data_IF_345000090662
#
_entry.id   IF_345000090662
#
_cell.length_a   1.000
_cell.length_b   1.000
_cell.length_c   1.000
_cell.angle_alpha   90.00
_cell.angle_beta   90.00
_cell.angle_gamma   90.00
#
_symmetry.space_group_name_H-M   'P 1'
#
loop_
_entity.id
_entity.type
_entity.pdbx_description
1 polymer ?
#
# COMPACT_ATOMS: atom_id res chain seq x y z
N UNK A 1 -26.26 18.00 -16.07
CA UNK A 1 -24.80 16.88 -16.47
C UNK A 1 -23.96 17.77 -16.12
N UNK A 2 -23.18 17.44 -14.78
CA UNK A 2 -21.98 18.31 -14.34
C UNK A 2 -21.09 17.63 -15.91
N UNK A 3 -19.99 18.85 -16.81
CA UNK A 3 -19.27 18.61 -17.53
C UNK A 3 -17.58 19.16 -17.20
N UNK A 4 -16.23 18.19 -17.31
CA UNK A 4 -15.22 18.77 -17.44
C UNK A 4 -14.81 19.86 -18.17
N UNK A 5 -14.60 20.65 -17.71
CA UNK A 5 -13.95 22.17 -18.50
C UNK A 5 -12.38 22.89 -18.02
N UNK A 6 -11.77 21.83 -17.62
CA UNK A 6 -10.54 22.38 -16.94
C UNK A 6 -10.16 21.14 -16.43
N UNK A 7 -8.45 20.89 -16.86
CA UNK A 7 -8.05 19.50 -16.40
C UNK A 7 -6.59 20.28 -16.14
N UNK A 8 -5.63 20.20 -15.48
CA UNK A 8 -4.14 20.95 -14.80
C UNK A 8 -3.38 20.19 -13.94
N UNK A 9 -2.30 19.88 -14.47
CA UNK A 9 -1.54 19.12 -14.03
C UNK A 9 -0.24 19.95 -13.33
N UNK A 10 0.37 20.36 -12.38
CA UNK A 10 1.35 20.53 -11.86
C UNK A 10 2.57 19.79 -11.26
N UNK A 11 3.36 20.04 -10.84
CA UNK A 11 4.49 19.16 -10.03
C UNK A 11 4.19 20.08 -8.49
N UNK A 12 4.30 19.01 -7.57
CA UNK A 12 4.58 18.76 -6.01
C UNK A 12 6.23 18.32 -5.38
N UNK A 13 5.95 17.85 -4.79
CA UNK A 13 7.09 17.38 -4.11
C UNK A 13 6.18 16.15 -2.83
N UNK A 14 6.83 14.67 -3.58
CA UNK A 14 6.69 13.67 -2.38
C UNK A 14 6.91 13.73 -1.04
N UNK A 15 7.13 12.77 0.01
CA UNK A 15 7.79 12.71 0.80
C UNK A 15 9.12 12.52 1.34
N UNK A 16 9.66 12.04 0.24
CA UNK A 16 11.30 12.08 -0.05
C UNK A 16 11.36 13.29 -1.06
N UNK A 17 11.30 14.47 -1.17
CA UNK A 17 11.39 15.42 -1.71
C UNK A 17 11.68 15.25 -3.23
N UNK A 18 11.06 14.25 -3.93
CA UNK A 18 11.40 14.00 -5.03
C UNK A 18 10.27 14.78 -6.00
N UNK A 19 9.64 15.21 -6.70
CA UNK A 19 8.91 15.81 -7.69
C UNK A 19 7.50 14.36 -7.84
N UNK A 20 6.58 14.82 -7.99
CA UNK A 20 5.32 14.21 -8.41
C UNK A 20 4.35 14.54 -8.97
N UNK A 21 3.67 14.12 -9.45
CA UNK A 21 1.89 14.68 -9.95
C UNK A 21 1.11 15.10 -9.34
N UNK A 22 0.44 16.34 -9.46
CA UNK A 22 -0.75 16.40 -8.74
C UNK A 22 -1.49 17.61 -10.32
N UNK A 23 -2.81 16.44 -10.14
CA UNK A 23 -4.14 17.28 -11.17
C UNK A 23 -4.84 17.92 -10.37
N UNK A 24 -5.49 18.63 -11.14
CA UNK A 24 -7.11 19.84 -10.94
C UNK A 24 -7.91 18.85 -11.82
N UNK A 25 -8.82 18.86 -11.56
CA UNK A 25 -10.21 18.90 -12.53
C UNK A 25 -11.30 19.77 -11.77
N UNK A 26 -11.54 20.52 -13.16
CA UNK A 26 -13.03 21.51 -12.27
C UNK A 26 -14.17 21.17 -13.60
N UNK A 27 -15.46 21.55 -13.12
CA UNK A 27 -16.49 20.83 -13.76
C UNK A 27 -17.00 22.14 -14.16
N UNK A 28 -18.28 22.59 -14.83
CA UNK A 28 -18.85 23.75 -15.44
C UNK A 28 -19.41 24.20 -14.18
N UNK A 29 -20.00 24.08 -13.36
CA UNK A 29 -20.30 24.31 -11.96
C UNK A 29 -19.11 25.02 -11.00
N UNK A 30 -18.06 24.64 -11.35
CA UNK A 30 -17.02 25.40 -10.41
C UNK A 30 -16.13 24.60 -9.55
N UNK A 31 -16.59 23.01 -9.81
CA UNK A 31 -16.04 22.33 -8.60
C UNK A 31 -14.94 21.81 -8.77
N UNK A 32 -13.79 21.76 -7.97
CA UNK A 32 -12.68 20.95 -8.24
C UNK A 32 -12.61 19.73 -7.36
N UNK A 33 -11.89 18.92 -8.33
CA UNK A 33 -11.57 17.99 -7.66
C UNK A 33 -9.87 17.55 -8.08
N UNK A 34 -9.34 17.53 -7.23
CA UNK A 34 -7.67 17.38 -6.62
C UNK A 34 -6.82 16.01 -6.18
N UNK A 35 -6.03 15.80 -7.12
CA UNK A 35 -5.76 14.60 -6.89
C UNK A 35 -3.87 14.36 -6.85
N UNK A 36 -3.06 13.96 -5.47
CA UNK A 36 -1.55 13.48 -6.16
C UNK A 36 -0.93 12.44 -5.73
N UNK A 37 -0.14 12.22 -6.90
CA UNK A 37 0.11 10.96 -7.33
C UNK A 37 1.48 10.40 -6.88
N UNK A 38 1.47 8.95 -5.38
CA UNK A 38 2.73 8.48 -4.84
C UNK A 38 3.72 7.84 -5.77
N UNK A 39 4.28 7.60 -5.02
CA UNK A 39 5.84 7.29 -5.72
C UNK A 39 6.87 6.37 -5.59
N UNK A 40 6.92 5.21 -5.97
CA UNK A 40 7.63 3.84 -5.30
C UNK A 40 8.97 4.23 -4.96
N UNK A 41 9.77 3.76 -4.13
CA UNK A 41 11.24 3.63 -4.51
C UNK A 41 11.61 2.31 -4.69
N UNK A 42 11.30 1.13 -4.54
CA UNK A 42 11.39 0.23 -4.93
C UNK A 42 10.00 -0.46 -5.89
N UNK A 43 10.32 -0.62 -7.14
CA UNK A 43 9.03 -0.98 -8.38
C UNK A 43 9.45 -2.36 -8.57
N UNK A 44 7.93 -3.33 -8.66
CA UNK A 44 7.77 -4.30 -9.35
C UNK A 44 7.98 -4.78 -10.96
N UNK A 45 8.87 -5.48 -11.22
CA UNK A 45 9.17 -5.24 -12.67
C UNK A 45 8.03 -5.12 -13.29
N UNK A 46 6.47 -5.38 -13.35
CA UNK A 46 5.32 -5.51 -13.71
C UNK A 46 4.35 -4.50 -13.38
N UNK A 47 4.94 -3.32 -12.45
CA UNK A 47 4.84 -2.27 -12.42
C UNK A 47 3.90 -1.30 -13.91
N UNK A 48 3.01 -0.67 -13.55
CA UNK A 48 2.74 0.00 -15.04
C UNK A 48 3.84 1.63 -14.75
N UNK A 49 4.13 2.07 -15.85
CA UNK A 49 5.51 3.36 -15.83
C UNK A 49 4.91 3.87 -14.98
N UNK A 50 5.93 4.90 -13.97
CA UNK A 50 5.60 5.75 -13.32
C UNK A 50 6.92 6.58 -14.42
N UNK A 51 6.08 7.87 -15.59
CA UNK A 51 7.06 8.58 -15.98
C UNK A 51 8.35 9.61 -15.25
N UNK A 52 9.38 9.47 -15.64
CA UNK A 52 9.98 10.14 -15.20
C UNK A 52 10.89 10.68 -16.43
N UNK A 53 11.45 12.00 -16.24
CA UNK A 53 12.07 12.76 -17.34
C UNK A 53 13.52 12.32 -17.72
N UNK A 54 13.97 12.31 -18.69
CA UNK A 54 15.50 11.57 -18.56
C UNK A 54 16.66 12.31 -18.53
N UNK A 55 16.81 13.41 -18.03
CA UNK A 55 17.28 15.04 -17.91
C UNK A 55 18.43 14.87 -16.24
N UNK A 56 18.95 15.79 -16.55
CA UNK A 56 19.31 16.34 -14.95
C UNK A 56 19.03 16.73 -13.78
N UNK A 57 17.65 16.94 -14.33
CA UNK A 57 16.92 17.89 -13.43
C UNK A 57 16.26 17.28 -12.32
N UNK A 58 16.17 17.44 -11.37
CA UNK A 58 16.15 16.57 -9.77
C UNK A 58 17.03 15.10 -10.18
N UNK A 59 18.18 15.28 -10.70
CA UNK A 59 19.00 13.72 -10.48
C UNK A 59 17.73 12.86 -11.63
N UNK A 60 17.24 13.41 -12.29
CA UNK A 60 16.51 11.99 -13.63
C UNK A 60 15.51 11.85 -13.01
N UNK A 61 14.57 12.58 -12.04
CA UNK A 61 13.26 12.02 -10.97
C UNK A 61 12.62 13.23 -11.68
N UNK A 62 12.71 14.13 -12.45
CA UNK A 62 11.63 15.76 -13.11
C UNK A 62 10.19 14.51 -13.15
N UNK A 63 9.29 15.47 -13.57
CA UNK A 63 8.06 14.88 -14.01
C UNK A 63 7.24 15.58 -15.56
N UNK A 64 7.89 16.84 -15.77
CA UNK A 64 7.72 17.53 -16.60
C UNK A 64 7.01 16.89 -18.09
N UNK A 65 7.14 15.82 -18.24
CA UNK A 65 6.78 14.95 -19.32
C UNK A 65 5.77 14.31 -19.35
N UNK A 66 5.05 13.69 -18.06
CA UNK A 66 4.10 12.95 -17.41
C UNK A 66 2.98 14.80 -17.23
N UNK A 67 3.11 15.83 -16.81
CA UNK A 67 2.69 16.93 -16.64
C UNK A 67 2.27 17.56 -18.40
N UNK A 68 3.19 17.55 -18.81
CA UNK A 68 2.81 17.82 -20.69
C UNK A 68 1.79 16.43 -21.18
N UNK A 69 1.35 15.56 -21.11
CA UNK A 69 0.88 14.84 -21.45
C UNK A 69 -0.46 14.72 -20.45
N UNK A 70 -0.89 15.36 -19.19
CA UNK A 70 -1.53 15.52 -19.06
C UNK A 70 -2.42 17.19 -19.69
N UNK A 71 -1.56 17.74 -19.49
CA UNK A 71 -2.06 19.19 -20.03
C UNK A 71 -2.28 19.44 -21.59
N UNK A 72 -1.35 18.80 -22.21
CA UNK A 72 -1.61 18.85 -23.73
C UNK A 72 -2.48 18.03 -24.90
N UNK A 73 -2.55 16.52 -24.01
CA UNK A 73 -2.81 15.50 -24.28
C UNK A 73 -4.26 15.03 -23.97
N UNK A 74 -4.23 14.73 -22.38
CA UNK A 74 -5.22 14.01 -21.83
C UNK A 74 -6.42 15.07 -21.80
N UNK A 75 -6.09 16.43 -21.21
CA UNK A 75 -7.07 17.48 -21.03
C UNK A 75 -7.72 17.47 -22.52
N UNK A 76 -7.48 17.88 -23.67
CA UNK A 76 -8.22 17.65 -24.46
C UNK A 76 -9.01 16.43 -24.85
N UNK A 77 -8.82 15.61 -24.71
CA UNK A 77 -9.53 14.43 -25.03
C UNK A 77 -11.04 14.47 -24.44
N UNK A 78 -10.51 14.56 -23.02
CA UNK A 78 -11.79 14.82 -21.56
C UNK A 78 -12.33 16.01 -21.16
N UNK A 79 -12.10 16.92 -21.75
CA UNK A 79 -12.69 18.14 -22.14
C UNK A 79 -13.99 17.99 -22.64
N UNK A 80 -15.03 18.54 -21.99
CA UNK A 80 -16.37 18.25 -22.06
C UNK A 80 -16.94 17.00 -21.93
N UNK A 81 -16.53 16.44 -21.37
CA UNK A 81 -16.93 14.51 -20.69
C UNK A 81 -17.85 15.10 -19.71
N UNK A 82 -18.66 14.01 -19.41
CA UNK A 82 -19.51 14.02 -17.88
C UNK A 82 -18.57 13.51 -16.92
N UNK A 83 -18.25 14.33 -15.59
CA UNK A 83 -17.59 14.17 -14.89
C UNK A 83 -18.04 13.04 -14.16
N UNK A 84 -19.19 12.16 -14.32
CA UNK A 84 -19.65 10.84 -13.64
C UNK A 84 -19.16 9.88 -14.09
N UNK A 85 -18.94 10.06 -15.61
CA UNK A 85 -18.32 8.38 -16.55
C UNK A 85 -16.90 8.51 -16.02
N UNK A 86 -17.06 7.88 -15.44
CA UNK A 86 -15.05 7.48 -14.86
C UNK A 86 -14.51 6.26 -15.50
N UNK A 87 -15.47 5.21 -15.80
CA UNK A 87 -14.88 4.27 -16.45
C UNK A 87 -14.33 4.40 -17.90
N UNK A 88 -15.56 5.27 -18.43
CA UNK A 88 -15.37 6.04 -20.30
C UNK A 88 -14.05 7.07 -19.77
N UNK A 89 -13.52 7.99 -18.70
CA UNK A 89 -12.58 8.46 -19.14
C UNK A 89 -11.29 7.66 -18.79
N UNK A 90 -11.37 6.99 -17.50
CA UNK A 90 -10.27 6.00 -17.72
C UNK A 90 -9.98 5.08 -19.28
N UNK A 91 -10.75 4.81 -19.48
CA UNK A 91 -10.51 4.02 -20.83
C UNK A 91 -10.31 5.05 -21.86
N UNK A 92 -10.62 6.01 -22.08
CA UNK A 92 -10.07 7.03 -22.97
C UNK A 92 -8.95 7.18 -22.90
N UNK A 93 -8.35 7.23 -21.69
CA UNK A 93 -6.57 7.16 -21.02
C UNK A 93 -5.43 6.44 -21.58
N UNK A 94 -6.61 5.26 -21.52
CA UNK A 94 -5.83 3.82 -21.50
C UNK A 94 -5.78 3.60 -22.83
N UNK A 95 -6.59 3.79 -23.59
CA UNK A 95 -6.52 3.74 -25.26
C UNK A 95 -5.49 5.17 -25.51
N UNK A 96 -5.65 5.96 -25.40
CA UNK A 96 -4.45 6.71 -25.54
C UNK A 96 -3.18 6.91 -25.54
N UNK A 97 -2.95 5.91 -24.55
CA UNK A 97 -1.46 5.27 -24.22
C UNK A 97 -1.65 3.99 -25.25
N UNK A 98 -2.18 3.79 -24.97
CA UNK A 98 -2.23 2.77 -26.04
C UNK A 98 -1.23 1.46 -25.54
N UNK A 99 -0.10 1.73 -24.77
CA UNK A 99 0.63 0.80 -23.99
C UNK A 99 0.18 -0.37 -22.82
N UNK A 100 0.50 -1.35 -22.74
CA UNK A 100 0.37 -2.67 -21.46
C UNK A 100 0.78 -2.39 -20.15
N UNK A 101 1.85 -1.36 -20.21
CA UNK A 101 2.43 -0.60 -18.79
C UNK A 101 2.02 0.71 -18.70
N UNK A 102 1.30 1.48 -19.75
CA UNK A 102 1.12 3.08 -19.80
C UNK A 102 2.25 3.79 -19.76
N UNK A 103 3.58 3.44 -20.53
CA UNK A 103 4.84 3.89 -20.82
C UNK A 103 5.12 4.96 -21.53
N UNK A 104 3.43 5.29 -22.52
CA UNK A 104 3.44 6.30 -23.22
C UNK A 104 3.44 7.75 -22.70
N UNK A 105 2.07 7.79 -22.21
CA UNK A 105 1.61 8.92 -21.03
C UNK A 105 1.74 8.77 -19.85
N UNK A 106 2.22 7.62 -18.99
CA UNK A 106 2.64 7.41 -17.42
C UNK A 106 1.38 7.31 -16.49
N UNK A 107 2.27 6.59 -16.02
CA UNK A 107 0.77 6.18 -15.04
C UNK A 107 0.15 7.35 -14.33
N UNK A 108 1.47 7.56 -13.15
CA UNK A 108 1.32 8.96 -12.70
C UNK A 108 0.50 9.93 -13.49
N UNK A 109 0.70 10.30 -14.73
CA UNK A 109 -0.42 11.34 -15.77
C UNK A 109 -1.26 10.82 -15.31
N UNK A 110 -1.74 9.24 -16.07
CA UNK A 110 -3.36 8.85 -16.22
C UNK A 110 -3.96 8.71 -14.70
N UNK A 111 -3.36 8.36 -13.61
CA UNK A 111 -3.63 8.52 -12.16
C UNK A 111 -4.26 9.48 -11.50
N UNK A 112 -3.53 10.40 -11.80
CA UNK A 112 -4.17 11.72 -11.25
C UNK A 112 -4.74 12.42 -11.93
N UNK A 113 -5.10 12.41 -12.95
CA UNK A 113 -6.58 12.60 -13.59
C UNK A 113 -7.36 11.70 -13.39
N UNK A 114 -7.17 10.59 -13.29
CA UNK A 114 -8.46 9.14 -12.66
C UNK A 114 -9.01 9.75 -11.57
N UNK A 115 -8.24 10.07 -10.64
CA UNK A 115 -8.44 10.31 -9.35
C UNK A 115 -9.12 11.94 -8.94
N UNK A 116 -8.61 12.78 -9.59
CA UNK A 116 -9.17 14.12 -9.67
C UNK A 116 -10.62 14.16 -10.22
N UNK A 117 -10.86 13.85 -11.71
CA UNK A 117 -12.08 13.21 -11.68
C UNK A 117 -13.37 12.71 -10.60
N UNK A 118 -12.89 11.48 -9.96
CA UNK A 118 -13.62 10.65 -8.93
C UNK A 118 -13.90 11.72 -8.08
N UNK A 119 -12.81 12.63 -7.58
CA UNK A 119 -13.14 13.76 -6.49
C UNK A 119 -13.83 14.58 -6.94
N UNK A 120 -13.34 15.12 -8.23
CA UNK A 120 -14.49 16.01 -8.71
C UNK A 120 -16.48 15.77 -8.83
N UNK A 121 -15.93 14.40 -9.33
CA UNK A 121 -17.48 13.78 -8.89
C UNK A 121 -18.75 13.34 -8.01
N UNK A 122 -17.56 13.38 -6.75
CA UNK A 122 -17.75 12.95 -5.63
C UNK A 122 -18.47 14.78 -5.11
N UNK A 123 -17.67 15.40 -5.06
CA UNK A 123 -18.07 17.01 -4.38
C UNK A 123 -18.96 17.89 -5.30
N UNK A 124 -18.95 17.03 -6.52
CA UNK A 124 -20.41 17.68 -7.21
C UNK A 124 -21.77 17.19 -6.77
N UNK A 125 -21.97 15.88 -6.16
CA UNK A 125 -22.68 15.35 -5.68
C UNK A 125 -22.86 15.71 -4.03
N UNK A 126 -22.51 16.45 -3.61
CA UNK A 126 -22.00 16.73 -2.03
C UNK A 126 -21.38 15.51 -1.15
N UNK A 127 -21.04 14.36 -1.77
CA UNK A 127 -20.65 13.59 -0.99
C UNK A 127 -19.04 13.19 -1.14
N UNK A 128 -19.01 12.61 0.22
CA UNK A 128 -17.18 12.12 0.83
C UNK A 128 -17.12 11.00 -0.28
N UNK A 129 -15.39 10.48 -0.62
CA UNK A 129 -15.27 10.35 -2.06
C UNK A 129 -15.45 8.75 -1.45
N UNK A 130 -15.29 7.97 -0.48
CA UNK A 130 -15.22 6.71 -0.16
C UNK A 130 -17.04 6.25 0.03
N UNK A 131 -18.26 7.61 -0.31
CA UNK A 131 -19.57 7.11 -0.13
C UNK A 131 -19.74 7.20 -1.72
N UNK A 132 -19.15 8.45 -2.13
CA UNK A 132 -19.36 8.09 -3.55
C UNK A 132 -18.94 6.71 -4.28
N UNK A 133 -17.76 6.46 -4.34
CA UNK A 133 -17.12 5.04 -4.65
C UNK A 133 -17.75 3.98 -4.37
N UNK A 134 -17.98 3.63 -3.24
CA UNK A 134 -18.30 2.39 -2.39
C UNK A 134 -19.82 2.35 -2.07
N UNK A 135 -20.95 3.64 -2.71
CA UNK A 135 -21.98 3.69 -2.60
C UNK A 135 -22.39 3.39 -1.02
N UNK A 136 -23.80 2.93 -0.70
CA UNK A 136 -24.40 2.41 0.85
C UNK A 136 -23.94 1.86 1.46
N UNK A 137 -22.98 0.77 0.86
CA UNK A 137 -22.46 -0.36 1.36
C UNK A 137 -20.98 -0.29 2.11
N UNK A 138 -20.38 1.06 1.87
CA UNK A 138 -19.30 1.94 2.23
C UNK A 138 -19.39 1.91 3.65
N UNK A 139 -18.73 1.47 4.70
CA UNK A 139 -18.72 1.10 6.39
C UNK A 139 -17.71 0.36 6.83
N UNK A 140 -17.10 -0.22 6.11
CA UNK A 140 -15.80 -1.42 6.94
C UNK A 140 -14.79 -0.41 7.05
N UNK A 141 -14.22 -0.02 8.10
CA UNK A 141 -13.16 0.85 8.81
C UNK A 141 -11.68 -0.50 8.68
N UNK A 142 -11.17 -0.33 7.86
CA UNK A 142 -9.60 -1.39 7.96
C UNK A 142 -9.30 -1.08 8.96
N UNK A 143 -8.57 -2.52 8.85
CA UNK A 143 -7.63 -2.68 10.01
C UNK A 143 -6.16 -2.32 9.53
N UNK A 144 -5.19 -1.31 10.70
CA UNK A 144 -4.32 -0.86 10.44
C UNK A 144 -3.17 -1.79 10.42
N UNK A 145 -1.83 -1.82 9.20
CA UNK A 145 -1.05 -2.26 9.25
C UNK A 145 0.30 -1.64 9.79
N UNK A 146 0.66 -1.23 10.69
CA UNK A 146 1.30 -0.35 11.31
C UNK A 146 2.91 -0.44 11.31
N UNK A 147 3.59 -0.14 10.22
CA UNK A 147 4.78 0.07 10.05
C UNK A 147 5.89 0.03 10.76
N UNK A 148 6.58 -0.61 12.09
CA UNK A 148 7.08 0.12 13.43
C UNK A 148 8.65 0.50 13.29
N UNK A 149 8.99 -1.12 12.58
CA UNK A 149 10.22 -1.47 12.78
C UNK A 149 10.16 -1.84 10.90
N UNK A 150 11.58 -0.70 10.31
CA UNK A 150 12.27 -0.90 8.85
C UNK A 150 13.66 -2.00 8.93
N UNK A 151 13.77 -2.38 7.94
CA UNK A 151 14.75 -3.33 7.41
C UNK A 151 14.80 -3.37 5.86
N UNK A 152 15.73 -4.18 5.42
CA UNK A 152 15.67 -4.55 3.81
C UNK A 152 15.82 -2.85 2.94
N UNK A 153 15.87 -2.89 2.23
CA UNK A 153 16.05 -1.48 1.11
C UNK A 153 15.69 -0.45 2.19
N UNK A 154 14.42 -0.55 3.08
CA UNK A 154 14.21 0.84 3.67
C UNK A 154 14.87 1.11 5.05
N UNK A 155 15.95 0.61 5.67
CA UNK A 155 16.92 1.04 6.44
C UNK A 155 18.56 0.48 6.02
N UNK A 156 19.61 1.26 6.87
CA UNK A 156 20.97 0.88 6.81
C UNK A 156 20.88 -0.68 8.14
N UNK A 157 19.99 -0.71 8.75
CA UNK A 157 20.31 -2.12 9.49
C UNK A 157 20.04 -3.50 9.19
N UNK A 158 21.00 -4.09 9.78
CA UNK A 158 21.46 -6.18 9.37
C UNK A 158 19.96 -6.68 9.47
N UNK A 159 18.97 -6.08 8.59
CA UNK A 159 17.51 -6.93 8.53
C UNK A 159 17.49 -7.18 7.10
N UNK A 160 16.82 -8.50 6.75
CA UNK A 160 16.48 -8.81 5.76
C UNK A 160 15.41 -8.12 5.25
N UNK A 161 14.17 -8.64 6.26
CA UNK A 161 13.08 -7.95 5.77
C UNK A 161 12.41 -6.62 6.13
N UNK A 162 11.66 -6.41 5.20
CA UNK A 162 11.83 -4.10 4.91
C UNK A 162 10.79 -4.20 6.26
N UNK A 163 9.43 -4.77 6.35
CA UNK A 163 8.50 -3.98 7.34
C UNK A 163 8.12 -5.25 8.29
N UNK A 164 8.18 -4.55 9.11
CA UNK A 164 7.60 -5.07 10.49
C UNK A 164 6.58 -4.50 10.82
N UNK A 165 5.47 -5.00 11.22
CA UNK A 165 4.18 -4.30 11.28
C UNK A 165 3.33 -4.42 12.41
N UNK A 166 2.85 -4.00 13.51
CA UNK A 166 1.57 -4.37 14.23
C UNK A 166 0.48 -4.01 13.57
N UNK A 167 -0.54 -5.30 14.28
CA UNK A 167 -1.36 -5.06 14.00
C UNK A 167 -2.59 -4.85 15.01
N UNK A 168 -3.74 -3.90 15.37
CA UNK A 168 -4.50 -3.94 16.62
C UNK A 168 -5.80 -4.80 16.54
N UNK A 169 -5.64 -6.20 16.22
CA UNK A 169 -7.35 -6.39 15.80
C UNK A 169 -8.09 -7.05 17.27
N UNK A 170 -7.75 -6.73 17.99
CA UNK A 170 -8.24 -6.97 19.30
C UNK A 170 -8.76 -5.62 19.40
N UNK A 171 -8.85 -4.34 19.17
CA UNK A 171 -9.08 -2.89 19.18
C UNK A 171 -11.20 -3.05 18.75
N UNK A 172 -11.45 -2.55 19.65
CA UNK A 172 -13.31 -2.39 19.62
C UNK A 172 -13.49 -1.45 18.41
N UNK A 173 -12.85 -0.81 17.86
CA UNK A 173 -12.67 0.46 16.76
C UNK A 173 -11.86 0.56 16.17
N UNK A 174 -11.83 1.84 15.25
CA UNK A 174 -10.69 2.01 14.46
C UNK A 174 -9.94 3.19 15.58
N UNK A 175 -10.77 4.09 16.13
CA UNK A 175 -10.37 5.28 16.63
C UNK A 175 -9.11 4.19 18.28
N UNK A 176 -9.31 3.45 18.85
CA UNK A 176 -9.22 2.09 19.51
C UNK A 176 -7.78 1.68 19.12
N UNK A 177 -7.96 1.30 17.87
CA UNK A 177 -7.02 0.52 16.69
C UNK A 177 -5.75 1.52 16.72
N UNK A 178 -6.53 3.08 16.97
CA UNK A 178 -5.10 4.15 16.49
C UNK A 178 -4.40 4.31 18.01
N UNK A 179 -4.90 4.14 19.05
CA UNK A 179 -5.11 4.29 20.84
C UNK A 179 -3.75 3.14 20.99
N UNK A 180 -3.90 2.23 20.30
CA UNK A 180 -3.15 0.94 20.77
C UNK A 180 -2.22 1.00 19.74
N UNK A 181 -2.26 1.19 18.40
CA UNK A 181 -0.42 1.85 17.68
C UNK A 181 0.07 2.68 18.04
N UNK A 182 -0.37 3.41 18.82
CA UNK A 182 0.57 4.98 19.49
C UNK A 182 0.86 4.60 20.78
N UNK A 183 0.10 3.89 21.42
CA UNK A 183 1.06 3.37 22.66
C UNK A 183 2.25 2.37 22.22
N UNK A 184 1.93 1.63 21.56
CA UNK A 184 3.14 0.31 21.24
C UNK A 184 4.39 1.31 20.49
N UNK A 185 4.26 2.12 19.56
CA UNK A 185 4.92 2.71 19.06
C UNK A 185 5.80 4.05 20.48
N UNK A 186 4.91 4.86 20.99
CA UNK A 186 5.82 4.94 22.17
C UNK A 186 7.11 4.18 23.25
N UNK A 187 6.48 2.36 23.26
CA UNK A 187 6.90 1.73 24.29
C UNK A 187 8.30 1.45 23.68
N UNK A 188 8.00 1.28 21.98
CA UNK A 188 9.12 0.25 21.27
C UNK A 188 10.28 1.15 21.17
N UNK A 189 10.08 3.34 21.28
CA UNK A 189 11.37 3.85 21.38
C UNK A 189 11.76 3.73 22.73
N UNK A 190 10.82 3.56 23.83
CA UNK A 190 11.37 3.45 24.64
C UNK A 190 12.50 2.19 25.11
N UNK A 191 12.08 0.95 24.77
CA UNK A 191 12.66 -0.11 24.67
C UNK A 191 13.66 0.08 23.73
N UNK A 192 13.74 0.40 22.40
CA UNK A 192 14.87 0.73 21.76
C UNK A 192 16.37 1.60 22.24
N UNK A 193 15.54 2.43 23.28
CA UNK A 193 16.25 3.18 23.37
C UNK A 193 17.01 2.90 24.90
N UNK A 194 16.55 1.81 25.52
CA UNK A 194 16.88 1.41 27.02
C UNK A 194 18.24 0.33 26.42
N UNK A 195 18.04 -0.13 24.91
CA UNK A 195 18.97 -1.04 24.28
C UNK A 195 20.11 -0.22 23.74
N UNK A 196 20.18 1.48 23.97
CA UNK A 196 21.21 2.29 22.83
C UNK A 196 21.09 2.27 21.94
N UNK A 197 19.59 1.49 21.12
CA UNK A 197 19.46 1.43 19.82
C UNK A 197 19.27 3.25 18.93
N UNK A 198 19.47 3.15 18.39
CA UNK A 198 18.61 4.51 17.14
C UNK A 198 17.64 4.17 17.25
N UNK A 199 16.86 5.63 17.26
CA UNK A 199 15.02 5.81 17.20
C UNK A 199 14.85 6.96 16.07
N UNK A 200 15.63 6.82 15.20
CA UNK A 200 15.33 7.90 14.19
C UNK A 200 14.34 6.92 13.00
N UNK A 201 13.52 7.38 12.37
CA UNK A 201 12.27 6.94 11.78
C UNK A 201 13.02 7.35 9.85
N UNK A 202 12.76 5.99 9.25
CA UNK A 202 12.89 5.89 8.03
C UNK A 202 12.11 6.60 7.00
N UNK A 203 11.41 6.26 5.90
CA UNK A 203 11.00 6.83 4.90
C UNK A 203 9.13 6.58 5.33
N UNK A 204 8.81 5.43 5.72
CA UNK A 204 7.47 5.58 6.28
C UNK A 204 7.39 5.76 7.40
N UNK A 205 7.87 6.13 8.34
CA UNK A 205 8.03 6.32 9.55
C UNK A 205 7.97 5.58 11.06
N UNK A 206 8.15 4.20 10.64
CA UNK A 206 8.71 3.05 11.27
C UNK A 206 10.59 3.03 11.77
N UNK A 207 11.30 2.90 13.00
CA UNK A 207 12.23 2.90 13.67
C UNK A 207 12.93 2.00 12.36
N UNK A 208 14.15 2.54 12.58
CA UNK A 208 15.37 1.74 11.75
C UNK A 208 16.55 1.67 12.85
N UNK A 209 16.41 0.71 13.78
CA UNK A 209 17.22 0.29 14.61
C UNK A 209 18.41 -0.95 14.12
N UNK A 210 19.54 -0.44 14.63
CA UNK A 210 20.69 -1.67 13.75
C UNK A 210 20.61 -2.88 15.31
N UNK A 211 19.43 -3.67 14.71
CA UNK A 211 19.30 -5.25 15.16
C UNK A 211 19.65 -6.18 14.74
N UNK A 212 19.84 -7.36 15.53
CA UNK A 212 20.57 -8.14 15.16
C UNK A 212 20.67 -9.55 14.28
N UNK A 213 19.17 -9.01 13.60
CA UNK A 213 17.71 -9.63 12.29
C UNK A 213 16.61 -9.88 12.32
N UNK A 214 15.83 -10.56 11.96
CA UNK A 214 14.53 -10.64 12.06
C UNK A 214 14.26 -11.31 13.33
N UNK A 215 14.46 -12.15 14.21
CA UNK A 215 13.87 -12.74 15.34
C UNK A 215 14.47 -11.59 16.24
N UNK A 216 15.45 -10.70 16.16
CA UNK A 216 15.40 -9.74 17.33
C UNK A 216 14.31 -8.74 17.37
N UNK A 217 14.06 -8.33 15.88
CA UNK A 217 13.37 -7.35 15.36
C UNK A 217 11.54 -7.72 16.10
N UNK A 218 11.17 -9.03 16.13
CA UNK A 218 10.27 -9.92 16.23
C UNK A 218 9.75 -9.60 17.73
N UNK A 219 11.13 -10.22 18.57
CA UNK A 219 11.04 -10.43 20.09
C UNK A 219 10.76 -8.55 21.00
N UNK A 220 11.77 -7.79 20.23
CA UNK A 220 11.75 -6.33 20.36
C UNK A 220 9.91 -5.85 19.91
N UNK A 221 9.40 -6.15 19.20
CA UNK A 221 8.34 -5.86 18.64
C UNK A 221 7.34 -6.42 20.13
N UNK A 222 7.67 -7.75 20.28
CA UNK A 222 6.84 -8.66 21.45
C UNK A 222 6.59 -7.83 22.70
N UNK A 223 8.08 -7.50 23.13
CA UNK A 223 8.52 -6.91 24.14
C UNK A 223 7.90 -5.14 24.35
N UNK A 224 7.80 -4.89 23.40
CA UNK A 224 6.98 -3.18 23.17
C UNK A 224 5.87 -3.66 23.24
N UNK A 225 4.70 -4.19 22.90
CA UNK A 225 3.55 -5.20 23.13
C UNK A 225 3.19 -5.22 24.45
N UNK A 226 3.91 -6.00 25.13
CA UNK A 226 3.92 -6.07 26.30
C UNK A 226 3.86 -4.94 27.40
N UNK A 227 5.21 -4.20 27.44
CA UNK A 227 5.29 -3.10 28.00
C UNK A 227 4.05 -1.82 27.58
N UNK A 228 3.36 -1.92 26.39
CA UNK A 228 2.45 -1.02 26.33
C UNK A 228 0.94 -1.71 26.92
N UNK A 229 1.40 -2.71 27.69
CA UNK A 229 -0.33 -3.70 28.10
C UNK A 229 -0.99 -4.17 27.76
N UNK A 230 -0.50 -4.71 26.30
CA UNK A 230 -1.64 -5.36 25.27
C UNK A 230 -0.83 -6.97 24.80
N UNK A 231 -1.59 -7.74 24.93
CA UNK A 231 -1.07 -9.17 24.75
C UNK A 231 -0.92 -9.74 23.33
N UNK A 232 0.15 -9.85 22.92
CA UNK A 232 0.60 -10.42 21.24
C UNK A 232 -0.21 -11.54 21.34
N UNK A 233 -0.60 -11.98 20.40
CA UNK A 233 -1.70 -12.82 19.39
C UNK A 233 -2.93 -13.04 20.18
N UNK A 234 -3.43 -11.99 20.94
CA UNK A 234 -5.02 -11.51 21.32
C UNK A 234 -5.09 -10.15 20.82
N UNK A 235 -4.62 -8.93 21.60
CA UNK A 235 -4.99 -7.75 21.32
C UNK A 235 -4.20 -7.02 19.96
N UNK A 236 -3.01 -7.71 19.76
CA UNK A 236 -2.50 -7.26 18.34
C UNK A 236 -1.83 -8.20 17.76
N UNK A 237 -1.52 -8.47 16.83
CA UNK A 237 -0.55 -9.35 15.90
C UNK A 237 -0.02 -8.58 15.04
N UNK A 238 0.86 -9.70 14.70
CA UNK A 238 1.97 -9.38 13.70
C UNK A 238 2.35 -9.18 12.31
N UNK A 239 2.46 -8.30 11.12
CA UNK A 239 2.37 -8.65 9.87
C UNK A 239 3.86 -8.29 9.47
N UNK A 240 4.31 -8.86 8.34
CA UNK A 240 5.76 -9.09 7.59
C UNK A 240 5.62 -8.58 6.13
N UNK A 241 6.62 -7.77 5.82
CA UNK A 241 6.72 -7.67 4.34
C UNK A 241 7.89 -8.16 4.43
N UNK A 242 8.18 -9.03 3.26
CA UNK A 242 9.86 -10.13 3.37
C UNK A 242 10.37 -8.81 2.07
N UNK A 243 9.68 -8.26 1.13
CA UNK A 243 9.85 -8.06 0.10
C UNK A 243 11.62 -8.56 -0.70
N UNK A 244 10.83 -10.16 -0.55
CA UNK A 244 11.99 -11.23 -1.00
C UNK A 244 12.25 -11.21 -2.33
N UNK A 245 12.43 -10.34 -3.26
CA UNK A 245 12.96 -9.59 -4.31
C UNK A 245 13.97 -9.46 -4.24
N UNK A 246 14.08 -8.49 -3.05
CA UNK A 246 15.37 -7.78 -2.93
C UNK A 246 16.79 -8.42 -3.01
N UNK A 247 16.37 -9.69 -1.96
CA UNK A 247 17.59 -10.75 -1.75
C UNK A 247 17.71 -12.21 -2.92
N UNK A 248 16.43 -11.99 -3.71
CA UNK A 248 16.66 -13.41 -4.74
C UNK A 248 17.23 -13.20 -5.52
N UNK A 249 18.25 -13.89 -6.21
CA UNK A 249 19.25 -14.33 -6.80
C UNK A 249 19.45 -15.54 -7.09
N UNK A 250 19.55 -15.75 -8.50
CA UNK A 250 19.59 -17.09 -9.22
C UNK A 250 19.28 -18.36 -8.43
N UNK A 251 17.92 -18.22 -8.27
CA UNK A 251 17.37 -19.13 -7.43
C UNK A 251 17.39 -19.53 -5.86
N UNK A 252 17.98 -18.47 -5.41
CA UNK A 252 18.10 -18.51 -4.21
C UNK A 252 18.06 -16.93 -3.37
N UNK A 253 17.30 -17.08 -2.22
CA UNK A 253 17.35 -16.32 -1.26
C UNK A 253 18.92 -16.03 -0.51
N UNK A 254 19.23 -14.74 -0.87
CA UNK A 254 20.34 -14.86 -0.23
C UNK A 254 20.33 -13.42 0.89
N UNK A 255 20.37 -13.26 2.03
CA UNK A 255 20.23 -13.15 3.42
C UNK A 255 21.42 -11.87 3.44
N UNK A 256 22.39 -12.86 3.36
CA UNK A 256 23.71 -12.31 3.50
C UNK A 256 23.84 -10.84 2.67
N UNK A 257 22.72 -10.49 1.81
CA UNK A 257 22.68 -9.04 1.24
C UNK A 257 22.51 -7.82 1.78
N UNK A 258 21.99 -8.18 2.74
CA UNK A 258 21.43 -6.93 4.23
C UNK A 258 22.29 -7.58 5.34
N UNK A 259 22.11 -8.70 5.68
CA UNK A 259 22.86 -9.35 7.12
C UNK A 259 24.09 -9.79 7.23
N UNK A 260 24.64 -9.72 6.11
CA UNK A 260 26.34 -10.16 6.08
C UNK A 260 26.62 -10.91 6.49
N UNK A 261 27.84 -11.52 7.00
CA UNK A 261 28.30 -13.06 7.49
C UNK A 261 27.17 -13.55 8.30
N UNK A 262 26.17 -13.12 8.43
CA UNK A 262 25.26 -13.72 9.70
C UNK A 262 23.81 -13.95 8.78
N UNK A 263 23.88 -14.09 7.33
CA UNK A 263 23.10 -14.00 6.67
C UNK A 263 23.02 -15.56 6.03
N UNK A 264 21.93 -15.87 6.30
CA UNK A 264 21.73 -17.53 5.56
C UNK A 264 21.19 -17.28 3.82
N UNK A 265 21.88 -18.72 3.48
CA UNK A 265 21.45 -18.57 2.06
C UNK A 265 20.29 -19.95 1.66
N UNK A 266 19.16 -19.53 1.06
CA UNK A 266 18.08 -20.57 1.42
C UNK A 266 17.17 -20.39 -0.02
N UNK A 267 16.85 -21.98 -0.73
CA UNK A 267 16.25 -22.53 -1.82
C UNK A 267 15.20 -22.38 -1.52
N UNK A 268 14.02 -22.23 -2.38
CA UNK A 268 12.38 -21.92 -2.18
C UNK A 268 12.17 -22.73 -1.39
N UNK A 269 12.34 -23.99 -0.92
CA UNK A 269 11.62 -24.91 -0.20
C UNK A 269 11.87 -24.51 1.17
N UNK A 270 13.38 -24.46 1.39
CA UNK A 270 13.84 -23.63 2.29
C UNK A 270 12.98 -22.48 3.29
N UNK A 271 13.42 -21.32 2.73
CA UNK A 271 12.71 -20.30 2.44
C UNK A 271 11.55 -20.42 2.84
N UNK A 272 10.25 -21.08 1.93
CA UNK A 272 8.73 -21.29 2.44
C UNK A 272 8.76 -22.14 4.04
N UNK A 273 9.98 -22.83 4.31
CA UNK A 273 10.05 -23.84 5.61
C UNK A 273 10.54 -22.73 6.42
N UNK A 274 11.36 -22.14 6.37
CA UNK A 274 11.60 -20.46 7.58
C UNK A 274 10.50 -19.77 7.51
N UNK A 275 9.79 -19.49 6.74
CA UNK A 275 8.32 -18.54 7.08
C UNK A 275 7.25 -19.21 7.96
N UNK A 276 7.02 -20.66 7.66
CA UNK A 276 6.16 -21.36 8.08
C UNK A 276 6.79 -21.30 9.59
N UNK A 277 7.88 -21.54 9.87
CA UNK A 277 8.58 -21.90 11.46
C UNK A 277 8.54 -20.18 12.11
N UNK A 278 8.33 -19.11 11.37
CA UNK A 278 8.34 -17.46 11.94
C UNK A 278 6.82 -17.72 12.56
N UNK A 279 5.57 -18.26 11.43
CA UNK A 279 4.33 -18.55 11.91
C UNK A 279 3.97 -18.97 13.00
N UNK A 280 5.35 -20.62 13.23
CA UNK A 280 5.00 -21.47 14.59
C UNK A 280 5.57 -20.55 15.48
N UNK A 281 6.21 -19.79 15.87
CA UNK A 281 7.11 -18.94 16.76
C UNK A 281 6.29 -17.85 16.70
N UNK A 282 5.91 -17.12 16.49
CA UNK A 282 5.71 -15.64 16.98
C UNK A 282 3.68 -15.24 16.37
N UNK A 283 3.50 -14.35 16.66
CA UNK A 283 1.91 -13.82 16.14
C UNK A 283 1.52 -13.74 15.06
N UNK A 284 2.39 -14.14 13.85
CA UNK A 284 2.34 -13.49 12.77
C UNK A 284 0.43 -13.74 11.95
N UNK A 285 0.22 -12.71 11.45
CA UNK A 285 -1.12 -13.04 10.95
C UNK A 285 -1.55 -12.82 9.67
N UNK A 286 0.01 -12.17 8.93
CA UNK A 286 0.17 -11.73 7.23
C UNK A 286 1.56 -11.70 7.44
N UNK A 287 2.09 -12.20 5.45
CA UNK A 287 3.25 -12.16 5.45
C UNK A 287 3.24 -11.53 3.95
N UNK A 288 3.74 -10.57 3.63
CA UNK A 288 3.58 -9.89 2.25
C UNK A 288 5.17 -10.09 1.46
N UNK A 289 4.87 -10.46 0.12
CA UNK A 289 6.12 -11.27 -0.66
C UNK A 289 7.30 -12.37 -0.10
N UNK A 290 6.47 -12.91 0.81
CA UNK A 290 7.63 -13.59 1.05
C UNK A 290 8.57 -14.69 0.40
N UNK A 291 8.19 -14.80 -1.06
CA UNK A 291 8.80 -14.94 -2.03
C UNK A 291 9.35 -14.07 -3.24
N UNK A 292 9.56 -14.45 -4.44
CA UNK A 292 10.71 -13.36 -5.49
C UNK A 292 9.11 -13.30 -6.39
N UNK A 293 8.55 -12.46 -7.10
CA UNK A 293 7.91 -12.27 -8.24
C UNK A 293 8.11 -12.88 -9.23
N UNK A 294 8.76 -14.17 -9.06
CA UNK A 294 8.76 -14.55 -10.62
C UNK A 294 8.65 -15.86 -9.77
N UNK A 295 9.03 -16.72 -8.60
CA UNK A 295 9.11 -17.50 -8.00
C UNK A 295 7.70 -18.63 -7.53
N UNK A 296 7.00 -18.58 -9.01
CA UNK A 296 5.49 -18.60 -8.67
C UNK A 296 5.48 -20.71 -8.13
N UNK A 297 6.63 -21.15 -7.89
CA UNK A 297 6.88 -22.41 -7.65
C UNK A 297 6.91 -22.59 -6.53
N UNK A 298 8.20 -21.65 -5.35
CA UNK A 298 7.85 -21.23 -4.25
C UNK A 298 6.93 -20.70 -3.72
N UNK A 299 6.07 -19.69 -4.25
CA UNK A 299 5.08 -19.08 -3.95
C UNK A 299 3.37 -20.55 -3.77
N UNK A 300 3.65 -21.18 -4.64
CA UNK A 300 3.07 -22.71 -4.31
C UNK A 300 3.15 -22.95 -2.88
N UNK A 301 4.98 -23.34 -2.77
CA UNK A 301 4.89 -24.38 -1.69
C UNK A 301 4.86 -23.31 -0.64
N UNK A 302 4.92 -22.08 -0.47
CA UNK A 302 4.34 -21.16 0.79
C UNK A 302 2.71 -21.42 0.93
N UNK A 303 2.26 -21.20 0.01
CA UNK A 303 0.63 -21.08 0.46
C UNK A 303 0.22 -22.75 0.92
N UNK A 304 0.65 -23.61 0.42
CA UNK A 304 0.63 -24.94 1.02
C UNK A 304 0.92 -25.12 2.42
N UNK A 305 1.83 -24.62 3.09
CA UNK A 305 2.84 -24.67 4.19
C UNK A 305 2.17 -23.52 5.50
N UNK A 306 1.65 -22.28 4.60
CA UNK A 306 1.41 -21.46 5.66
C UNK A 306 0.16 -20.82 5.27
N UNK A 307 -0.86 -20.95 4.09
CA UNK A 307 -1.54 -20.26 3.81
C UNK A 307 -2.85 -20.20 3.98
N UNK A 308 -2.89 -21.87 5.25
CA UNK A 308 -4.24 -22.21 5.86
C UNK A 308 -3.87 -21.65 7.81
N UNK A 309 -2.80 -20.73 7.51
CA UNK A 309 -2.38 -20.27 9.29
C UNK A 309 -2.62 -19.02 9.33
N UNK A 310 -2.42 -18.38 8.02
CA UNK A 310 -1.74 -16.73 7.76
C UNK A 310 -2.19 -16.23 6.63
N UNK A 311 -2.51 -15.05 5.88
CA UNK A 311 -2.80 -14.40 5.05
C UNK A 311 -1.31 -13.70 4.53
N UNK A 312 -1.18 -14.50 2.99
CA UNK A 312 -0.41 -14.17 2.09
C UNK A 312 -0.42 -13.38 0.65
N UNK A 313 0.11 -12.69 1.30
CA UNK A 313 -0.41 -11.61 0.35
C UNK A 313 0.82 -10.99 -0.72
N UNK A 314 0.03 -11.49 -1.81
CA UNK A 314 1.16 -10.52 -3.19
C UNK A 314 0.69 -8.89 -3.44
N UNK A 315 2.48 -8.28 -3.43
CA UNK A 315 2.10 -7.46 -4.08
C UNK A 315 3.10 -7.24 -5.39
N UNK A 316 4.30 -7.40 -5.63
CA UNK A 316 5.25 -7.53 -6.47
C UNK A 316 4.70 -8.89 -7.38
N UNK A 317 4.54 -9.59 -6.38
CA UNK A 317 3.70 -11.23 -7.34
C UNK A 317 2.65 -10.43 -8.13
N UNK A 318 1.64 -9.47 -7.81
CA UNK A 318 0.09 -9.09 -8.24
C UNK A 318 0.32 -7.68 -8.93
N UNK A 319 0.85 -7.07 -8.73
CA UNK A 319 1.59 -5.75 -9.00
C UNK A 319 -0.18 -5.16 -9.19
N UNK A 320 -1.24 -5.17 -8.09
CA UNK A 320 -2.64 -4.49 -8.62
C UNK A 320 -3.33 -4.91 -10.07
N UNK A 321 -2.54 -6.19 -10.80
CA UNK A 321 -3.11 -6.58 -11.87
C UNK A 321 -3.52 -7.49 -11.98
N UNK A 322 -5.11 -7.35 -13.22
CA UNK A 322 -6.13 -8.84 -12.67
C UNK A 322 -5.67 -9.63 -13.79
N UNK A 323 -4.76 -9.71 -14.22
CA UNK A 323 -4.12 -10.72 -15.48
C UNK A 323 -3.23 -11.36 -14.54
N UNK A 324 -2.47 -11.19 -13.74
CA UNK A 324 -1.18 -11.65 -13.10
C UNK A 324 -2.19 -12.04 -11.45
N UNK A 325 -3.21 -11.36 -11.25
CA UNK A 325 -4.11 -11.97 -9.97
C UNK A 325 -5.11 -13.60 -10.85
N UNK A 326 -5.47 -13.24 -12.18
CA UNK A 326 -6.34 -14.44 -12.45
C UNK A 326 -5.34 -15.73 -11.95
N UNK A 327 -3.98 -15.24 -12.82
CA UNK A 327 -2.70 -16.25 -12.78
C UNK A 327 -2.86 -17.18 -11.36
N UNK A 328 -2.75 -16.09 -10.03
CA UNK A 328 -2.37 -16.33 -8.58
C UNK A 328 -3.61 -17.10 -8.29
N UNK A 329 -4.98 -16.74 -8.52
CA UNK A 329 -6.33 -17.30 -8.37
C UNK A 329 -6.19 -18.82 -8.95
N UNK A 330 -5.79 -19.41 -10.21
CA UNK A 330 -6.03 -20.40 -11.20
C UNK A 330 -5.22 -21.46 -10.47
N UNK A 331 -3.83 -20.99 -10.04
CA UNK A 331 -2.63 -21.89 -9.53
C UNK A 331 -2.88 -21.99 -8.10
N UNK A 332 -3.58 -21.43 -7.34
CA UNK A 332 -4.18 -21.43 -6.11
C UNK A 332 -2.71 -20.96 -5.05
N UNK A 333 -2.46 -19.82 -5.42
CA UNK A 333 -1.23 -19.19 -4.94
C UNK A 333 -1.72 -17.78 -4.07
N UNK A 334 -1.46 -17.87 -3.12
CA UNK A 334 -1.38 -16.51 -2.11
C UNK A 334 -2.74 -17.03 -1.92
N UNK A 335 -3.13 -15.75 -0.78
CA UNK A 335 -4.70 -15.79 -0.29
C UNK A 335 -5.13 -14.25 -0.16
N UNK A 336 -4.36 -13.05 -0.65
CA UNK A 336 -4.18 -12.10 -0.81
C UNK A 336 -3.89 -10.64 -1.51
N UNK A 337 -4.36 -9.60 -1.85
CA UNK A 337 -3.50 -8.68 -2.89
C UNK A 337 -2.89 -7.67 -2.16
N UNK A 338 -1.98 -7.36 -2.45
CA UNK A 338 -1.67 -5.76 -1.84
C UNK A 338 -2.18 -4.86 -3.24
N UNK A 339 -2.85 -3.78 -2.83
CA UNK A 339 -3.69 -3.31 -3.70
C UNK A 339 -2.82 -1.23 -3.83
N UNK A 340 -1.92 -1.12 -4.39
CA UNK A 340 -1.30 0.11 -4.69
C UNK A 340 -1.97 0.76 -5.91
N UNK A 341 -2.64 1.55 -5.94
CA UNK A 341 -3.04 2.62 -6.79
C UNK A 341 -2.45 2.92 -8.40
N UNK A 342 -1.11 3.47 -7.68
CA UNK A 342 -0.36 3.84 -8.91
C UNK A 342 0.77 2.71 -10.00
N UNK A 343 0.84 1.44 -9.49
CA UNK A 343 1.20 0.34 -9.81
C UNK A 343 0.08 -0.37 -11.12
N UNK A 344 -1.13 0.14 -11.04
CA UNK A 344 -2.05 0.47 -12.29
C UNK A 344 -2.74 1.42 -13.25
N UNK A 345 -2.68 2.24 -12.51
CA UNK A 345 -2.99 3.35 -12.95
C UNK A 345 -3.77 4.20 -13.16
N UNK A 346 -5.12 3.44 -12.68
CA UNK A 346 -6.77 4.07 -12.83
C UNK A 346 -7.49 3.55 -12.08
N UNK A 347 -8.27 4.39 -11.84
CA UNK A 347 -9.42 4.20 -10.37
C UNK A 347 -10.13 2.81 -11.20
N UNK A 348 -10.80 2.88 -12.00
CA UNK A 348 -10.93 1.63 -13.01
C UNK A 348 -10.78 -0.03 -12.69
N UNK A 349 -9.90 0.19 -12.65
CA UNK A 349 -8.45 -0.87 -12.70
C UNK A 349 -8.42 -1.28 -11.63
N UNK A 350 -8.03 -0.65 -10.56
CA UNK A 350 -7.66 -0.65 -9.16
C UNK A 350 -9.27 -1.38 -8.62
N UNK A 351 -10.60 -0.83 -8.86
CA UNK A 351 -11.76 -1.44 -8.08
C UNK A 351 -11.71 -2.99 -9.12
N UNK A 352 -11.72 -3.20 -10.36
CA UNK A 352 -11.45 -4.20 -10.76
C UNK A 352 -10.92 -5.32 -10.17
N UNK A 353 -9.43 -4.61 -9.71
CA UNK A 353 -8.63 -5.85 -9.12
C UNK A 353 -9.23 -6.77 -7.65
N UNK A 354 -9.53 -5.72 -6.83
CA UNK A 354 -10.22 -5.67 -5.87
C UNK A 354 -11.77 -6.10 -6.04
N UNK A 355 -12.50 -6.33 -6.58
CA UNK A 355 -13.58 -7.20 -7.20
C UNK A 355 -13.44 -8.71 -7.59
N UNK A 356 -11.90 -8.76 -8.35
CA UNK A 356 -11.40 -10.02 -8.96
C UNK A 356 -11.06 -10.94 -7.09
N UNK A 357 -10.36 -10.38 -6.34
CA UNK A 357 -9.81 -11.07 -5.45
C UNK A 357 -10.81 -11.09 -4.40
N UNK A 358 -12.02 -10.00 -4.31
CA UNK A 358 -12.82 -10.65 -3.07
C UNK A 358 -13.98 -11.89 -3.90
N UNK A 359 -14.23 -12.02 -5.01
CA UNK A 359 -15.03 -12.85 -5.64
C UNK A 359 -14.51 -14.35 -6.01
N UNK A 360 -13.14 -14.23 -5.69
CA UNK A 360 -12.15 -14.92 -5.71
C UNK A 360 -12.26 -15.58 -4.38
N UNK A 361 -12.25 -15.45 -3.25
CA UNK A 361 -12.32 -15.63 -1.85
C UNK A 361 -10.59 -15.14 -1.61
N UNK A 362 -10.08 -14.32 -2.37
CA UNK A 362 -8.96 -13.44 -1.49
C UNK A 362 -9.62 -12.08 -1.06
N UNK A 363 -8.45 -11.67 0.37
CA UNK A 363 -8.85 -10.40 0.96
C UNK A 363 -7.87 -9.29 0.12
N UNK A 364 -8.08 -8.39 0.23
CA UNK A 364 -7.42 -6.88 -0.32
C UNK A 364 -7.02 -6.46 1.15
N UNK A 365 -5.47 -5.53 0.70
CA UNK A 365 -5.22 -4.80 1.46
C UNK A 365 -4.85 -3.14 0.71
N UNK A 366 -5.21 -2.18 0.99
CA UNK A 366 -5.28 -1.11 0.90
C UNK A 366 -4.31 -0.56 0.64
N UNK A 367 -2.94 -0.37 -0.07
CA UNK A 367 -1.49 0.08 0.66
C UNK A 367 -1.29 1.70 0.17
N UNK A 368 -0.36 2.12 0.60
CA UNK A 368 0.45 3.74 0.12
C UNK A 368 2.03 3.35 -0.50
N UNK A 369 2.53 4.06 -0.95
CA UNK A 369 3.99 3.85 -1.59
C UNK A 369 5.05 4.81 -0.25
N UNK A 370 6.24 4.62 -0.67
CA UNK A 370 7.16 4.87 0.14
C UNK A 370 7.10 6.18 -0.07
N UNK A 371 7.19 6.90 -1.48
CA UNK A 371 7.01 8.25 -1.43
C UNK A 371 5.53 8.69 -1.69
N UNK A 372 4.85 9.45 -0.42
CA UNK A 372 3.23 9.89 -0.08
C UNK A 372 3.37 11.37 -0.57
N UNK A 373 2.44 11.92 -0.31
CA UNK A 373 1.86 13.18 -0.47
C UNK A 373 1.02 13.37 0.83
N UNK A 374 0.19 14.76 0.90
CA UNK A 374 -0.96 14.43 2.15
C UNK A 374 -2.29 13.62 1.63
N UNK A 375 -2.34 13.48 0.00
CA UNK A 375 -3.02 12.97 -0.39
C UNK A 375 -3.70 12.15 0.10
N UNK A 376 -4.84 11.79 1.06
CA UNK A 376 -5.77 10.58 1.56
C UNK A 376 -6.40 9.90 1.02
N UNK A 377 -6.64 10.03 -0.02
CA UNK A 377 -7.44 8.86 -1.37
C UNK A 377 -7.75 7.61 -0.91
N UNK A 378 -6.77 6.80 -0.42
CA UNK A 378 -6.28 5.26 -0.29
C UNK A 378 -6.97 5.36 1.02
N UNK A 379 -7.20 6.15 2.25
CA UNK A 379 -7.94 5.77 3.39
C UNK A 379 -9.71 5.42 2.97
N UNK A 380 -10.30 6.68 1.95
CA UNK A 380 -11.51 6.74 1.36
C UNK A 380 -11.79 5.56 0.76
N UNK A 381 -10.74 4.93 -0.29
CA UNK A 381 -10.78 3.67 -1.23
C UNK A 381 -10.77 2.34 -0.13
N UNK A 382 -10.40 2.44 0.86
CA UNK A 382 -10.09 1.76 1.65
C UNK A 382 -11.50 1.36 2.04
N UNK A 383 -11.91 2.17 2.83
CA UNK A 383 -13.74 2.01 3.40
C UNK A 383 -14.56 1.40 1.70
N UNK A 384 -14.32 2.55 0.86
CA UNK A 384 -15.22 2.73 -0.16
C UNK A 384 -15.18 1.02 -0.56
N UNK A 385 -13.96 0.48 -0.65
CA UNK A 385 -14.30 -1.32 -1.46
C UNK A 385 -13.98 -2.35 -0.56
N UNK A 386 -14.47 -1.50 1.20
CA UNK A 386 -14.32 -2.53 1.70
C UNK A 386 -13.17 -3.58 1.91
N UNK A 387 -12.33 -3.31 2.11
CA UNK A 387 -10.54 -3.90 1.72
C UNK A 387 -10.60 -4.61 3.58
N UNK A 388 -10.97 -4.00 4.02
CA UNK A 388 -10.72 -4.33 5.56
C UNK A 388 -9.72 -4.19 6.12
N UNK A 389 -8.57 -4.30 5.28
CA UNK A 389 -7.07 -3.47 5.83
C UNK A 389 -6.34 -2.34 5.56
N UNK A 390 -6.13 -1.49 6.09
CA UNK A 390 -4.64 -0.48 5.08
C UNK A 390 -3.31 -0.72 5.73
N UNK A 391 -2.18 -0.77 4.75
CA UNK A 391 -0.93 -0.66 4.96
C UNK A 391 -0.44 0.90 4.42
N UNK A 392 -0.54 1.79 5.36
CA UNK A 392 -0.34 3.29 5.61
C UNK A 392 0.94 3.98 5.75
N UNK A 393 1.96 2.82 6.49
CA UNK A 393 3.32 3.48 7.25
C UNK A 393 2.58 3.22 8.78
N UNK A 394 3.63 4.25 9.69
CA UNK A 394 3.80 4.14 11.19
C UNK A 394 3.11 5.25 11.47
N UNK A 395 2.95 5.59 12.92
CA UNK A 395 2.44 6.88 13.66
C UNK A 395 3.28 7.78 14.15
N UNK A 396 4.11 7.96 12.78
CA UNK A 396 4.75 9.23 12.50
C UNK A 396 4.63 9.58 11.03
N UNK A 397 5.10 11.00 10.94
CA UNK A 397 4.90 12.19 9.53
C UNK A 397 3.98 11.96 8.88
N UNK A 398 3.87 13.46 8.95
CA UNK A 398 2.42 13.95 8.35
C UNK A 398 1.68 13.05 6.89
N UNK A 399 2.93 12.79 5.89
CA UNK A 399 2.06 12.08 5.28
C UNK A 399 1.46 10.36 5.12
N UNK A 400 1.52 9.87 6.18
CA UNK A 400 1.24 8.84 6.79
C UNK A 400 -0.09 9.35 7.81
N UNK A 401 0.03 10.17 8.43
CA UNK A 401 -0.72 10.63 9.64
C UNK A 401 -2.27 10.76 8.91
N UNK A 402 -1.65 11.19 7.27
CA UNK A 402 -2.83 11.72 6.86
C UNK A 402 -4.28 11.15 6.40
N UNK A 403 -3.72 10.03 6.28
CA UNK A 403 -4.63 8.81 5.91
C UNK A 403 -4.93 7.93 7.26
N UNK A 404 -4.73 7.81 8.11
CA UNK A 404 -5.27 7.60 9.37
C UNK A 404 -6.37 8.46 9.89
N UNK A 405 -5.94 10.10 9.76
CA UNK A 405 -6.53 11.11 10.41
C UNK A 405 -8.09 11.30 9.31
N UNK A 406 -7.81 10.52 8.14
CA UNK A 406 -8.89 10.69 7.52
C UNK A 406 -10.14 9.58 7.68
N UNK A 407 -9.39 8.43 8.39
CA UNK A 407 -10.27 7.04 8.52
C UNK A 407 -10.75 7.73 10.01
N UNK A 408 -10.10 8.60 10.48
CA UNK A 408 -11.02 8.77 12.09
C UNK A 408 -12.05 9.61 12.00
N UNK A 409 -12.15 10.61 10.47
CA UNK A 409 -13.10 11.13 10.39
C UNK A 409 -14.22 10.74 9.37
N UNK A 410 -13.92 9.85 8.90
CA UNK A 410 -14.63 8.83 8.33
C UNK A 410 -15.55 8.08 9.61
N UNK A 411 -15.09 7.36 10.41
CA UNK A 411 -15.23 6.73 11.61
C UNK A 411 -16.24 7.11 12.39
N UNK A 412 -16.23 8.78 12.71
CA UNK A 412 -17.34 10.00 13.09
C UNK A 412 -18.08 10.19 12.27
N UNK A 413 -18.23 10.09 10.45
CA UNK A 413 -19.46 10.13 10.12
C UNK A 413 -20.13 9.50 9.77
N UNK A 414 -19.91 8.28 10.00
CA UNK A 414 -20.25 6.75 9.99
C UNK A 414 -21.18 6.61 11.54
N UNK A 415 -20.69 7.13 12.09
CA UNK A 415 -21.31 6.79 13.47
C UNK A 415 -21.65 5.23 14.37
N UNK A 416 -22.93 4.85 14.78
CA UNK A 416 -22.55 3.41 14.84
C UNK A 416 -23.25 2.68 13.33
N UNK A 417 -22.76 3.38 12.57
CA UNK A 417 -22.68 2.22 10.90
C UNK A 417 -21.54 2.08 10.87
N UNK A 418 -20.51 2.39 11.68
CA UNK A 418 -19.00 2.07 11.36
C UNK A 418 -18.90 0.51 11.60
N UNK A 419 -18.39 -0.06 11.03
CA UNK A 419 -18.15 -1.86 10.87
C UNK A 419 -16.59 -1.93 11.33
N UNK A 420 -15.85 -2.16 12.31
CA UNK A 420 -14.23 -2.53 12.71
C UNK A 420 -14.57 -4.09 12.15
N UNK A 421 -13.59 -4.46 11.57
CA UNK A 421 -13.76 -5.93 10.99
C UNK A 421 -13.04 -6.93 12.01
N UNK A 422 -12.15 -6.69 12.76
CA UNK A 422 -11.19 -7.23 13.62
C UNK A 422 -10.25 -8.24 13.14
N UNK A 423 -10.25 -9.01 13.25
CA UNK A 423 -9.20 -10.70 12.85
C UNK A 423 -10.29 -11.29 11.82
N UNK A 424 -11.86 -10.58 11.61
CA UNK A 424 -12.24 -11.00 10.37
C UNK A 424 -12.12 -10.48 9.05
N UNK A 425 -10.92 -9.62 8.99
CA UNK A 425 -10.84 -9.04 8.15
C UNK A 425 -9.43 -10.04 7.06
N UNK A 426 -9.41 -10.79 7.62
CA UNK A 426 -8.10 -12.20 7.42
C UNK A 426 -8.82 -13.60 6.81
N UNK A 427 -8.51 -14.16 6.16
CA UNK A 427 -9.11 -15.31 5.64
C UNK A 427 -7.60 -16.06 6.08
N UNK A 428 -8.20 -17.03 6.84
CA UNK A 428 -7.18 -18.11 7.22
C UNK A 428 -7.64 -19.88 6.50
#
# INVERSE_FOLDING_TARGET
MSIIISVHARQIFDSRGNPTVEVDVITDNGILGRAAVPSGASTGEHEAVELRDSGSDYMGKSVYNALDNVNKIIAQEIIGTSVFEQESIDNIMIKLDGTPNKSKLGANAILGVSLAVAKAAANELGLPLYRYVGGVSAKTLPVPMMNIINGGSHSDAPIAFQEFMVMPVGASNFTHAMQIGSEIFHNLKKVLHDRNLNTAVGDEGGFAPDLEGTEDALETIIKAIKSAGYKPGIDVMIALDCAAAEFFKNGVYDYTIFEGNNGVKRNSDEQANYLNQLVEKYPIISIEDGMDENDWEGWKLLTEKAGKKVQLVGDDLFVTNVHRLSKGIEKGIANSILIKVNQIGTLSETIASVEMAHRAGYTSVMSHRSGETEDNTIADLAVALNTGQIKTGSLSRSDRMAKYNQLLRIEEELNDLAYFPKEKAFKH
#
